data_IF_173617848303
#
_entry.id   IF_173617848303
#
_cell.length_a   1.000
_cell.length_b   1.000
_cell.length_c   1.000
_cell.angle_alpha   90.00
_cell.angle_beta   90.00
_cell.angle_gamma   90.00
#
_symmetry.space_group_name_H-M   'P 1'
#
loop_
_entity.id
_entity.type
_entity.pdbx_description
1 polymer ?
#
# COMPACT_ATOMS: atom_id res chain seq x y z
N UNK A 1 -20.82 -1.30 45.41
CA UNK A 1 -21.48 -0.87 44.72
C UNK A 1 -21.07 0.00 43.15
N UNK A 2 -19.61 -0.46 43.09
CA UNK A 2 -19.46 -0.01 41.94
C UNK A 2 -18.65 -1.07 40.99
N UNK A 3 -18.66 -2.23 40.99
CA UNK A 3 -18.33 -3.25 40.13
C UNK A 3 -19.29 -4.18 39.29
N UNK A 4 -20.48 -3.83 39.79
CA UNK A 4 -21.93 -4.17 38.69
C UNK A 4 -22.13 -3.51 37.44
N UNK A 5 -21.47 -2.14 37.69
CA UNK A 5 -21.85 -0.93 36.37
C UNK A 5 -20.50 -0.92 35.28
N UNK A 6 -19.20 -1.58 35.75
CA UNK A 6 -18.48 -2.09 34.62
C UNK A 6 -18.87 -3.27 34.05
N UNK A 7 -19.58 -4.05 34.14
CA UNK A 7 -20.03 -5.04 33.44
C UNK A 7 -21.17 -4.40 32.69
N UNK A 8 -21.79 -3.68 32.90
CA UNK A 8 -22.93 -3.27 31.65
C UNK A 8 -22.30 -2.50 30.73
N UNK A 9 -21.18 -1.95 31.27
CA UNK A 9 -20.68 -0.95 29.47
C UNK A 9 -19.93 -1.85 29.05
N UNK A 10 -18.96 -2.89 29.47
CA UNK A 10 -18.52 -4.13 28.69
C UNK A 10 -19.65 -4.85 28.02
N UNK A 11 -21.00 -5.41 28.65
CA UNK A 11 -21.77 -6.53 27.93
C UNK A 11 -22.44 -5.17 26.92
N UNK A 12 -22.56 -3.76 26.67
CA UNK A 12 -23.06 -2.95 25.79
C UNK A 12 -22.29 -2.77 24.87
N UNK A 13 -20.94 -2.86 24.62
CA UNK A 13 -19.94 -3.05 23.76
C UNK A 13 -19.57 -4.33 23.27
N UNK A 14 -19.45 -5.40 24.32
CA UNK A 14 -19.86 -6.66 23.37
C UNK A 14 -21.21 -6.95 22.49
N UNK A 15 -22.11 -6.68 22.76
CA UNK A 15 -23.40 -6.48 22.24
C UNK A 15 -23.60 -5.51 20.92
N UNK A 16 -23.19 -4.67 21.33
CA UNK A 16 -23.10 -3.71 20.01
C UNK A 16 -21.80 -4.15 18.82
N UNK A 17 -21.08 -5.12 19.15
CA UNK A 17 -19.83 -4.95 18.84
C UNK A 17 -20.32 -6.74 17.81
N UNK A 18 -21.13 -7.31 18.69
CA UNK A 18 -21.94 -8.86 18.02
C UNK A 18 -23.00 -8.31 16.88
N UNK A 19 -23.84 -7.28 17.72
CA UNK A 19 -24.44 -6.92 16.25
C UNK A 19 -24.28 -6.34 15.52
N UNK A 20 -23.35 -5.89 15.20
CA UNK A 20 -22.52 -5.32 14.28
C UNK A 20 -22.05 -5.99 13.39
N UNK A 21 -21.47 -7.32 13.68
CA UNK A 21 -21.32 -8.34 12.91
C UNK A 21 -22.43 -9.14 12.49
N UNK A 22 -23.60 -8.91 13.44
CA UNK A 22 -24.57 -9.76 12.68
C UNK A 22 -25.83 -8.95 11.47
N UNK A 23 -25.33 -8.33 10.83
CA UNK A 23 -25.87 -7.53 9.30
C UNK A 23 -24.35 -6.74 9.09
N UNK A 24 -23.26 -7.02 8.99
CA UNK A 24 -22.72 -6.43 7.69
C UNK A 24 -23.22 -6.67 6.39
N UNK A 25 -23.53 -5.61 5.95
CA UNK A 25 -24.66 -6.60 4.28
C UNK A 25 -23.20 -6.25 3.83
N UNK A 26 -22.84 -7.61 3.26
CA UNK A 26 -21.75 -7.49 1.68
C UNK A 26 -22.48 -6.94 0.83
N UNK A 27 -23.47 -6.82 0.67
CA UNK A 27 -23.68 -6.49 -0.82
C UNK A 27 -23.07 -5.07 -1.14
N UNK A 28 -22.54 -4.65 -1.62
CA UNK A 28 -22.32 -3.36 -2.27
C UNK A 28 -23.26 -2.44 -2.75
N UNK A 29 -24.22 -3.38 -3.20
CA UNK A 29 -25.67 -2.42 -4.36
C UNK A 29 -25.79 -1.20 -4.35
N UNK A 30 -26.14 -0.77 -2.90
CA UNK A 30 -25.68 0.68 -2.04
C UNK A 30 -24.93 1.64 -2.52
N UNK A 31 -23.59 0.91 -2.19
CA UNK A 31 -22.27 1.99 -2.54
C UNK A 31 -22.80 2.43 -3.93
N UNK A 32 -22.70 1.52 -4.74
CA UNK A 32 -22.80 1.08 -6.62
C UNK A 32 -23.97 2.37 -7.04
N UNK A 33 -25.32 2.02 -6.22
CA UNK A 33 -25.97 3.21 -6.83
C UNK A 33 -26.32 4.71 -6.29
N UNK A 34 -25.08 4.96 -5.07
CA UNK A 34 -24.91 5.89 -4.36
C UNK A 34 -24.22 6.84 -5.48
N UNK A 35 -23.09 6.18 -6.02
CA UNK A 35 -21.89 6.42 -6.93
C UNK A 35 -22.17 5.49 -8.36
N UNK A 36 -22.86 6.36 -9.42
CA UNK A 36 -23.10 5.75 -10.69
C UNK A 36 -21.97 5.67 -11.24
N UNK A 37 -21.36 5.00 -11.92
CA UNK A 37 -20.29 4.67 -13.14
C UNK A 37 -20.13 5.86 -14.01
N UNK A 38 -19.03 6.55 -14.03
CA UNK A 38 -18.92 8.11 -15.13
C UNK A 38 -17.62 7.60 -15.37
N UNK A 39 -17.18 7.22 -17.12
CA UNK A 39 -15.71 7.34 -16.87
C UNK A 39 -15.01 8.80 -16.78
N UNK A 40 -15.79 9.77 -16.93
CA UNK A 40 -14.85 10.72 -16.53
C UNK A 40 -15.16 11.43 -15.31
N UNK A 41 -15.71 10.82 -13.87
CA UNK A 41 -16.10 11.17 -13.14
C UNK A 41 -15.70 9.71 -11.96
N UNK A 42 -15.05 8.77 -12.43
CA UNK A 42 -15.16 7.20 -11.56
C UNK A 42 -13.87 7.27 -10.60
N UNK A 43 -13.48 8.75 -10.17
CA UNK A 43 -12.29 8.73 -9.25
C UNK A 43 -12.61 9.61 -8.15
N UNK A 44 -12.46 9.25 -6.81
CA UNK A 44 -12.64 10.27 -6.02
C UNK A 44 -11.53 10.04 -4.78
N UNK A 45 -11.28 11.13 -4.20
CA UNK A 45 -10.94 11.35 -2.73
C UNK A 45 -11.81 10.83 -1.39
N UNK A 46 -11.17 9.98 -0.59
CA UNK A 46 -11.95 9.59 0.40
C UNK A 46 -11.13 9.86 2.01
N UNK A 47 -11.64 9.95 3.28
CA UNK A 47 -10.73 9.54 4.40
C UNK A 47 -11.14 8.10 4.68
N UNK A 48 -10.88 7.46 5.29
CA UNK A 48 -11.15 5.98 6.54
C UNK A 48 -11.00 6.82 8.04
N UNK A 49 -11.69 5.96 8.35
CA UNK A 49 -12.17 6.32 10.04
C UNK A 49 -10.70 6.86 10.52
N UNK A 50 -10.11 6.64 10.38
CA UNK A 50 -8.21 7.29 11.27
C UNK A 50 -7.80 8.20 10.30
N UNK A 51 -8.64 8.81 9.96
CA UNK A 51 -8.54 10.27 8.53
C UNK A 51 -7.40 10.26 7.75
N UNK A 52 -7.05 9.06 7.30
CA UNK A 52 -5.73 8.99 6.02
C UNK A 52 -6.71 8.98 4.89
N UNK A 53 -5.97 9.71 3.98
CA UNK A 53 -6.45 9.88 2.31
C UNK A 53 -6.31 8.50 1.72
N UNK A 54 -7.43 8.27 0.79
CA UNK A 54 -7.30 7.16 0.15
C UNK A 54 -8.46 7.90 -1.25
N UNK A 55 -7.96 7.02 -2.29
CA UNK A 55 -8.47 6.83 -3.19
C UNK A 55 -9.59 6.05 -3.77
N UNK A 56 -10.32 6.40 -4.24
CA UNK A 56 -11.50 5.29 -5.01
C UNK A 56 -11.88 5.24 -6.53
N UNK A 57 -11.77 4.27 -6.46
CA UNK A 57 -12.22 4.01 -8.40
C UNK A 57 -12.89 3.20 -8.80
N UNK A 58 -14.13 3.56 -9.48
CA UNK A 58 -15.21 3.37 -9.67
C UNK A 58 -14.76 2.61 -11.04
N UNK A 59 -15.39 1.30 -11.03
CA UNK A 59 -14.99 0.01 -12.18
C UNK A 59 -16.34 -0.56 -12.84
N UNK A 60 -16.52 -0.72 -13.95
CA UNK A 60 -17.44 -1.55 -14.82
C UNK A 60 -17.01 -1.78 -15.86
N UNK A 61 -16.44 -3.40 -15.95
CA UNK A 61 -16.32 -3.92 -17.14
C UNK A 61 -17.32 -5.14 -17.41
N UNK A 62 -18.08 -4.91 -18.98
CA UNK A 62 -19.08 -6.17 -18.93
C UNK A 62 -20.05 -6.08 -17.59
N UNK A 63 -20.46 -7.59 -17.27
CA UNK A 63 -21.37 -7.60 -16.44
C UNK A 63 -20.72 -7.19 -14.65
N UNK A 64 -19.48 -7.10 -14.57
CA UNK A 64 -18.47 -6.51 -13.39
C UNK A 64 -19.22 -5.16 -12.88
N UNK A 65 -19.40 -4.75 -11.83
CA UNK A 65 -19.34 -3.43 -11.30
C UNK A 65 -18.66 -3.42 -10.05
N UNK A 66 -17.60 -2.49 -9.49
CA UNK A 66 -17.32 -2.66 -8.25
C UNK A 66 -16.57 -1.13 -8.09
N UNK A 67 -15.74 -0.97 -6.69
CA UNK A 67 -14.98 0.29 -6.14
C UNK A 67 -14.15 -0.53 -5.73
N UNK A 68 -12.59 -0.09 -6.69
CA UNK A 68 -11.50 -0.70 -5.70
C UNK A 68 -11.20 1.15 -5.34
N UNK A 69 -10.35 0.74 -4.41
CA UNK A 69 -9.79 1.08 -3.33
C UNK A 69 -8.27 1.28 -2.82
N UNK A 70 -7.32 2.72 -2.33
CA UNK A 70 -6.03 2.51 -2.13
C UNK A 70 -5.32 3.53 -1.38
N UNK A 71 -4.69 3.50 -0.20
CA UNK A 71 -4.39 4.53 0.43
C UNK A 71 -3.37 5.39 -0.46
N UNK A 72 -3.41 6.64 -0.40
CA UNK A 72 -2.82 7.84 -0.97
C UNK A 72 -0.91 8.30 -0.63
N UNK A 73 -0.60 7.66 0.43
CA UNK A 73 0.36 7.87 1.41
C UNK A 73 0.60 6.21 1.71
N UNK A 74 1.68 5.94 2.30
CA UNK A 74 1.91 4.76 2.63
C UNK A 74 2.28 3.73 1.72
N UNK A 75 1.88 2.23 1.95
CA UNK A 75 1.49 1.32 0.93
C UNK A 75 0.04 1.10 0.49
N UNK A 76 0.03 1.47 -0.92
CA UNK A 76 -0.98 0.95 -1.44
C UNK A 76 -2.26 0.60 -0.91
N UNK A 77 -2.12 -0.73 -1.26
CA UNK A 77 -3.31 -1.90 0.30
C UNK A 77 -3.18 -1.49 1.41
N UNK A 78 -2.32 -0.29 2.05
CA UNK A 78 -2.58 -0.60 3.18
C UNK A 78 -1.98 -1.33 4.47
N UNK A 79 -1.20 -2.58 4.06
CA UNK A 79 -0.25 -3.68 4.37
C UNK A 79 0.45 -2.94 5.31
N UNK A 80 1.09 -3.65 6.09
CA UNK A 80 2.43 -3.33 7.25
C UNK A 80 3.34 -4.12 6.94
N UNK A 81 4.29 -4.67 5.68
CA UNK A 81 5.06 -5.78 5.85
C UNK A 81 6.10 -5.98 6.79
N UNK A 82 6.72 -6.85 7.72
CA UNK A 82 7.55 -6.76 8.70
C UNK A 82 7.20 -6.01 9.96
N UNK A 83 5.92 -5.24 9.86
CA UNK A 83 5.63 -4.12 10.72
C UNK A 83 5.90 -2.67 10.50
N UNK A 84 6.51 -2.38 9.54
CA UNK A 84 7.14 -1.39 8.65
C UNK A 84 5.78 -0.53 7.81
N UNK A 85 6.00 0.72 7.23
CA UNK A 85 5.75 0.83 6.57
C UNK A 85 5.42 0.50 4.99
N UNK A 86 6.82 0.19 4.67
CA UNK A 86 7.36 -0.38 3.59
C UNK A 86 8.41 -1.89 3.95
N UNK A 87 8.43 -2.63 3.02
CA UNK A 87 9.53 -3.42 3.01
C UNK A 87 10.64 -2.95 2.73
N UNK A 88 11.01 -2.45 2.38
CA UNK A 88 12.30 -1.58 1.94
C UNK A 88 13.18 -1.38 3.10
N UNK A 89 12.05 -0.84 3.86
CA UNK A 89 12.60 -0.14 5.52
C UNK A 89 12.94 -1.47 6.41
N UNK A 90 12.18 -2.42 6.23
CA UNK A 90 12.75 -3.54 7.08
C UNK A 90 14.34 -4.22 6.27
N UNK A 91 13.97 -4.54 4.87
CA UNK A 91 15.35 -4.72 4.42
C UNK A 91 16.54 -3.70 4.54
N UNK A 92 16.45 -2.20 4.77
CA UNK A 92 17.13 -1.29 4.64
C UNK A 92 17.82 -1.36 6.50
N UNK A 93 16.78 -1.36 7.11
CA UNK A 93 17.31 -1.68 8.68
C UNK A 93 18.07 -2.92 9.29
N UNK A 94 17.97 -4.25 8.21
CA UNK A 94 18.36 -5.26 8.64
C UNK A 94 19.65 -5.11 7.88
N UNK A 95 20.30 -4.47 6.61
CA UNK A 95 21.66 -3.73 6.39
C UNK A 95 22.36 -3.15 7.30
N UNK A 96 21.63 -2.05 8.02
CA UNK A 96 22.41 -1.01 8.97
C UNK A 96 22.82 -2.16 10.06
N UNK A 97 22.00 -2.71 10.57
CA UNK A 97 22.21 -3.52 11.61
C UNK A 97 23.66 -4.67 10.96
N UNK A 98 23.20 -5.20 10.14
CA UNK A 98 24.46 -6.13 9.52
C UNK A 98 26.31 -5.27 9.59
N UNK A 99 25.75 -3.97 8.80
CA UNK A 99 26.83 -3.60 8.73
C UNK A 99 28.13 -3.16 10.06
N UNK A 100 27.04 -2.95 11.14
CA UNK A 100 27.22 -2.60 12.63
C UNK A 100 28.40 -3.40 13.45
N UNK A 101 28.27 -4.55 13.17
CA UNK A 101 28.46 -6.40 13.76
C UNK A 101 29.63 -6.84 13.46
N UNK A 102 30.39 -6.18 12.03
CA UNK A 102 31.55 -6.08 11.23
C UNK A 102 31.67 -7.91 11.57
N UNK A 103 30.41 -8.84 10.84
CA UNK A 103 30.35 -10.49 10.92
C UNK A 103 30.74 -10.26 9.25
N UNK A 104 31.92 -11.42 8.87
CA UNK A 104 32.15 -11.38 7.49
C UNK A 104 30.64 -11.95 6.46
N UNK A 105 29.76 -12.33 7.38
CA UNK A 105 28.75 -12.24 6.78
C UNK A 105 28.28 -11.37 6.26
N UNK A 106 28.49 -11.20 4.64
CA UNK A 106 27.81 -9.72 4.05
C UNK A 106 26.19 -10.16 3.96
N UNK A 107 25.79 -8.50 4.38
CA UNK A 107 24.04 -8.79 3.88
C UNK A 107 23.90 -8.91 2.62
N UNK A 108 22.60 -10.05 2.00
CA UNK A 108 22.48 -10.23 0.73
C UNK A 108 20.82 -10.01 1.16
N UNK A 109 20.39 -9.81 -0.39
CA UNK A 109 18.71 -10.17 -0.17
C UNK A 109 18.79 -11.79 -1.28
N UNK A 110 17.60 -12.62 -0.85
CA UNK A 110 17.34 -13.73 -1.16
C UNK A 110 16.59 -13.25 -2.43
N UNK A 111 16.02 -14.27 -3.35
CA UNK A 111 15.35 -13.94 -4.67
C UNK A 111 13.65 -13.73 -3.65
N UNK A 112 13.02 -14.12 -2.68
CA UNK A 112 12.24 -14.20 -1.81
C UNK A 112 12.09 -12.31 -1.73
N UNK A 113 12.69 -11.71 -1.18
CA UNK A 113 13.32 -10.60 -1.07
C UNK A 113 13.30 -10.03 -2.07
N UNK A 114 13.87 -10.04 -3.19
CA UNK A 114 13.90 -9.48 -4.46
C UNK A 114 12.17 -9.50 -4.88
N UNK A 115 12.05 -10.41 -5.24
CA UNK A 115 10.41 -10.56 -5.15
C UNK A 115 9.77 -9.81 -4.73
N UNK A 116 9.58 -9.67 -3.33
CA UNK A 116 8.71 -8.74 -2.29
C UNK A 116 9.27 -7.24 -2.74
N UNK A 117 10.21 -7.28 -3.08
CA UNK A 117 10.64 -5.50 -3.21
C UNK A 117 10.15 -4.68 -4.35
N UNK A 118 10.57 -5.85 -5.60
CA UNK A 118 9.77 -5.62 -7.11
C UNK A 118 7.95 -5.68 -7.03
N UNK A 119 7.68 -6.51 -6.34
CA UNK A 119 5.88 -6.77 -6.10
C UNK A 119 5.47 -4.93 -5.05
N UNK A 120 6.01 -4.59 -3.62
CA UNK A 120 6.19 -3.43 -3.32
C UNK A 120 6.18 -2.01 -4.71
N UNK A 121 7.28 -2.31 -5.18
CA UNK A 121 7.90 -1.34 -6.48
C UNK A 121 6.68 -1.03 -6.66
N UNK A 122 5.74 -2.19 -7.52
CA UNK A 122 4.75 -2.05 -8.55
C UNK A 122 3.59 -1.91 -8.45
N UNK A 123 3.03 -1.53 -7.25
CA UNK A 123 2.64 -1.11 -6.42
C UNK A 123 2.01 0.36 -5.91
N UNK A 124 3.62 0.53 -5.82
CA UNK A 124 3.66 1.73 -5.87
C UNK A 124 3.39 2.34 -6.86
N UNK A 125 4.16 2.06 -7.94
CA UNK A 125 3.95 2.82 -9.18
C UNK A 125 2.35 2.73 -9.97
N UNK A 126 1.67 1.52 -9.68
CA UNK A 126 0.34 1.28 -9.69
C UNK A 126 -0.55 2.78 -8.89
N UNK A 127 -0.59 3.37 -8.48
CA UNK A 127 -0.96 4.41 -7.69
C UNK A 127 -0.67 5.64 -8.70
N UNK A 128 0.42 6.03 -9.61
CA UNK A 128 0.78 7.15 -10.40
C UNK A 128 -0.12 7.71 -11.07
N UNK A 129 -0.92 6.82 -12.23
CA UNK A 129 -2.07 7.12 -12.96
C UNK A 129 -3.02 8.36 -12.66
N UNK A 130 -3.80 7.57 -11.02
CA UNK A 130 -4.36 8.55 -10.11
C UNK A 130 -3.88 9.52 -9.48
N UNK A 131 -2.37 9.29 -9.12
CA UNK A 131 -2.49 10.64 -8.50
C UNK A 131 -1.73 11.80 -9.91
N UNK A 132 -1.82 11.39 -11.03
CA UNK A 132 -1.44 12.53 -11.90
C UNK A 132 -2.49 12.73 -12.72
N UNK A 133 -4.29 12.12 -12.42
CA UNK A 133 -5.44 12.73 -12.72
C UNK A 133 -5.87 13.46 -11.48
N UNK A 134 -5.14 13.29 -10.49
CA UNK A 134 -5.64 14.25 -9.19
C UNK A 134 -4.67 15.21 -9.68
N UNK A 135 -3.73 15.66 -10.14
CA UNK A 135 -2.52 16.44 -10.14
C UNK A 135 -1.69 16.41 -9.06
N UNK A 136 -1.53 15.52 -8.17
CA UNK A 136 -0.92 15.42 -7.22
C UNK A 136 0.68 15.28 -7.28
N UNK A 137 1.08 16.36 -7.60
CA UNK A 137 2.68 16.23 -8.09
C UNK A 137 3.68 16.21 -6.94
N UNK A 138 3.53 16.54 -5.95
CA UNK A 138 4.19 15.92 -4.88
C UNK A 138 4.24 14.83 -4.60
N UNK A 139 3.06 13.66 -4.51
CA UNK A 139 3.10 12.70 -4.16
C UNK A 139 3.77 11.39 -5.39
N UNK A 140 3.54 12.12 -6.54
CA UNK A 140 4.25 11.75 -7.70
C UNK A 140 5.95 11.80 -7.72
N UNK A 141 6.59 12.50 -7.06
CA UNK A 141 7.75 12.82 -6.75
C UNK A 141 7.83 11.97 -5.72
N UNK A 142 7.59 11.79 -4.54
CA UNK A 142 7.65 11.16 -3.38
C UNK A 142 7.76 9.55 -3.94
N UNK A 143 6.91 8.98 -4.44
CA UNK A 143 6.83 7.62 -4.98
C UNK A 143 7.81 7.64 -6.05
N UNK A 144 8.02 8.76 -6.59
CA UNK A 144 8.91 8.19 -7.86
C UNK A 144 10.51 8.06 -7.10
N UNK A 145 10.90 9.28 -5.94
CA UNK A 145 12.04 8.90 -5.18
C UNK A 145 12.23 7.55 -4.37
N UNK A 146 11.41 7.39 -3.94
CA UNK A 146 11.37 6.11 -2.83
C UNK A 146 11.54 4.70 -4.04
N UNK A 147 10.89 4.49 -5.12
CA UNK A 147 10.91 3.05 -6.50
C UNK A 147 12.52 3.35 -6.90
N UNK A 148 13.41 4.79 -7.23
CA UNK A 148 14.62 5.19 -7.46
C UNK A 148 15.19 4.05 -5.83
N UNK A 149 15.17 4.33 -4.90
CA UNK A 149 15.42 3.83 -3.90
C UNK A 149 16.02 2.36 -4.12
N UNK A 150 14.31 2.32 -3.57
CA UNK A 150 14.33 0.47 -3.90
C UNK A 150 15.32 -0.21 -5.10
N UNK A 151 15.30 0.48 -6.42
CA UNK A 151 15.81 0.23 -7.38
C UNK A 151 17.50 -0.19 -7.32
N UNK A 152 18.26 0.94 -6.75
CA UNK A 152 19.35 1.17 -6.32
C UNK A 152 19.77 0.06 -5.34
N UNK A 153 19.33 -0.02 -4.37
CA UNK A 153 19.07 -1.21 -3.19
C UNK A 153 18.98 -2.72 -3.40
N UNK A 154 18.12 -2.47 -4.95
CA UNK A 154 18.18 -4.37 -5.29
C UNK A 154 19.55 -4.52 -5.65
N UNK A 155 19.89 -3.65 -6.58
CA UNK A 155 20.77 -3.56 -7.64
C UNK A 155 22.14 -4.18 -6.65
N UNK A 156 22.58 -3.68 -5.54
CA UNK A 156 23.60 -3.29 -4.76
C UNK A 156 23.81 -4.37 -3.94
N UNK A 157 22.45 -5.33 -3.63
CA UNK A 157 22.02 -6.22 -2.33
C UNK A 157 21.63 -7.57 -2.49
N UNK A 158 21.09 -7.85 -3.67
CA UNK A 158 20.49 -9.08 -4.33
C UNK A 158 21.76 -10.08 -4.33
N UNK A 159 21.64 -11.51 -4.29
CA UNK A 159 22.44 -12.64 -4.43
C UNK A 159 22.81 -12.72 -5.37
N UNK A 160 21.79 -12.85 -6.60
CA UNK A 160 21.40 -13.37 -7.93
C UNK A 160 21.62 -12.11 -8.98
N UNK A 161 22.62 -12.25 -9.96
CA UNK A 161 23.06 -11.12 -10.88
C UNK A 161 21.64 -10.55 -11.94
N UNK A 162 20.55 -12.16 -12.20
CA UNK A 162 19.06 -12.24 -12.81
C UNK A 162 18.49 -10.73 -11.72
N UNK A 163 18.25 -10.76 -10.48
CA UNK A 163 17.34 -10.09 -9.68
C UNK A 163 18.09 -8.53 -9.68
N UNK A 164 19.13 -8.22 -9.56
CA UNK A 164 20.05 -7.14 -9.79
C UNK A 164 19.70 -6.05 -11.06
N UNK A 165 19.57 -7.08 -11.94
CA UNK A 165 19.88 -6.40 -13.57
C UNK A 165 17.83 -6.08 -13.86
N UNK A 166 16.85 -7.11 -13.15
CA UNK A 166 15.33 -7.54 -13.22
C UNK A 166 14.56 -5.88 -13.36
N UNK A 167 15.24 -5.13 -12.21
CA UNK A 167 14.41 -3.73 -12.21
C UNK A 167 15.00 -2.54 -13.05
N UNK A 168 16.04 -2.99 -14.11
CA UNK A 168 16.68 -2.35 -14.82
C UNK A 168 15.90 -1.28 -16.13
N UNK A 169 14.76 -2.21 -16.37
CA UNK A 169 14.44 -2.26 -17.86
C UNK A 169 13.08 -1.15 -17.18
N UNK A 170 13.01 -0.81 -15.74
CA UNK A 170 11.82 -0.18 -15.59
C UNK A 170 12.05 1.24 -15.24
N UNK A 171 13.33 1.18 -14.98
CA UNK A 171 13.89 2.82 -14.90
C UNK A 171 13.29 3.94 -15.26
N UNK A 172 13.19 3.75 -17.35
CA UNK A 172 12.99 4.72 -17.80
C UNK A 172 10.85 5.11 -17.97
N UNK A 173 10.46 4.02 -17.06
CA UNK A 173 9.11 4.30 -16.16
C UNK A 173 9.33 5.57 -15.55
N UNK A 174 9.77 5.02 -14.61
CA UNK A 174 10.23 5.83 -13.16
C UNK A 174 10.42 7.00 -13.69
N UNK A 175 11.61 7.20 -14.33
CA UNK A 175 12.49 8.48 -14.57
C UNK A 175 11.47 9.74 -15.72
N UNK A 176 10.61 9.20 -16.24
CA UNK A 176 9.71 9.77 -17.00
C UNK A 176 8.54 10.95 -16.46
N UNK A 177 8.36 10.61 -15.06
CA UNK A 177 7.95 11.53 -14.07
C UNK A 177 8.74 12.24 -12.95
N UNK A 178 10.11 12.03 -13.33
CA UNK A 178 11.15 13.03 -12.63
C UNK A 178 12.07 13.98 -13.74
N UNK A 179 11.78 14.04 -14.48
CA UNK A 179 11.96 14.98 -15.51
C UNK A 179 11.63 16.19 -16.00
#
# INVERSE_FOLDING_TARGET
MRSEFANFESIRTAVAAVLCWATMDIDITSLLEDWPFDVENNIRRIEDHDGNELIQVRVEDGPFRGILQMNLDGRPDGTRPHGHDFALEYYEARYGASSRLSTDEGFILSRKACEELFDESRRIYERYVFLLQLADYDRVVADTTRNMRLFRFVNRHAAHEDDRTNLERWWPYVLRVHG
#
